data_IF_741258407088
#
_entry.id   IF_741258407088
#
_cell.length_a   1.000
_cell.length_b   1.000
_cell.length_c   1.000
_cell.angle_alpha   90.00
_cell.angle_beta   90.00
_cell.angle_gamma   90.00
#
_symmetry.space_group_name_H-M   'P 1'
#
loop_
_entity.id
_entity.type
_entity.pdbx_description
1 polymer ?
#
# COMPACT_ATOMS: atom_id res chain seq x y z
N UNK A 1 11.29 3.49 -13.40
CA UNK A 1 10.04 3.16 -13.72
C UNK A 1 9.51 4.65 -13.64
N UNK A 2 9.39 6.08 -14.59
CA UNK A 2 9.57 6.96 -14.24
C UNK A 2 7.72 7.19 -14.82
N UNK A 3 6.60 7.23 -13.92
CA UNK A 3 4.97 7.72 -14.40
C UNK A 3 5.66 8.98 -14.33
N UNK A 4 4.98 10.18 -15.49
CA UNK A 4 4.71 11.47 -15.71
C UNK A 4 3.89 11.58 -14.13
N UNK A 5 4.13 13.17 -14.01
CA UNK A 5 3.34 13.62 -12.79
C UNK A 5 1.90 13.46 -13.38
N UNK A 6 0.96 12.69 -13.56
CA UNK A 6 -0.31 12.24 -13.74
C UNK A 6 -0.88 11.68 -12.51
N UNK A 7 -2.70 12.37 -12.82
CA UNK A 7 -3.49 11.74 -11.85
C UNK A 7 -3.52 10.15 -10.89
N UNK A 8 -2.83 9.86 -10.43
CA UNK A 8 -2.83 8.29 -9.54
C UNK A 8 -2.48 8.70 -8.03
N UNK A 9 -3.33 7.95 -7.22
CA UNK A 9 -3.28 7.56 -6.47
C UNK A 9 -2.11 6.93 -5.94
N UNK A 10 -1.51 6.89 -4.58
CA UNK A 10 -0.63 5.76 -4.68
C UNK A 10 -0.51 5.37 -2.96
N UNK A 11 -0.93 3.93 -2.75
CA UNK A 11 -1.35 3.63 -1.15
C UNK A 11 0.02 3.01 -1.24
N UNK A 12 0.64 3.03 0.06
CA UNK A 12 1.77 1.83 0.67
C UNK A 12 0.83 1.29 2.27
N UNK A 13 0.78 0.64 2.43
CA UNK A 13 0.33 -0.45 3.43
C UNK A 13 1.27 -1.16 4.40
N UNK A 14 1.65 -1.06 4.96
CA UNK A 14 2.45 -2.00 6.26
C UNK A 14 2.02 -3.27 6.12
N UNK A 15 3.06 -4.41 5.75
CA UNK A 15 2.24 -5.72 6.15
C UNK A 15 3.15 -6.06 7.63
N UNK A 16 2.25 -5.79 8.64
CA UNK A 16 2.03 -6.73 9.96
C UNK A 16 2.13 -7.76 10.13
N UNK A 17 3.11 -8.60 10.72
CA UNK A 17 2.93 -10.07 11.34
C UNK A 17 2.17 -10.14 12.24
N UNK A 18 1.03 -10.99 12.19
CA UNK A 18 0.22 -11.84 12.53
C UNK A 18 0.65 -13.20 13.56
N UNK A 19 -0.21 -13.69 14.16
CA UNK A 19 -0.03 -15.11 14.73
C UNK A 19 0.45 -16.32 13.57
N UNK A 20 -0.50 -15.70 12.78
CA UNK A 20 -0.92 -17.08 11.70
C UNK A 20 0.55 -16.70 11.04
N UNK A 21 1.35 -15.67 10.85
CA UNK A 21 2.16 -15.71 9.70
C UNK A 21 3.48 -16.88 10.30
N UNK A 22 3.56 -16.61 11.85
CA UNK A 22 4.49 -17.30 12.27
C UNK A 22 4.99 -19.15 11.94
N UNK A 23 3.74 -19.30 11.75
CA UNK A 23 3.73 -21.00 11.09
C UNK A 23 5.29 -20.75 10.06
N UNK A 24 5.22 -20.00 8.86
CA UNK A 24 6.40 -19.91 8.39
C UNK A 24 7.81 -19.05 9.01
N UNK A 25 6.97 -18.03 9.12
CA UNK A 25 8.16 -16.62 9.24
C UNK A 25 8.63 -16.77 10.59
N UNK A 26 8.66 -17.71 11.49
CA UNK A 26 9.37 -17.81 13.05
C UNK A 26 10.77 -17.96 12.60
N UNK A 27 11.16 -18.71 11.71
CA UNK A 27 12.36 -19.06 11.85
C UNK A 27 13.41 -18.35 10.28
N UNK A 28 12.61 -17.08 10.43
CA UNK A 28 13.31 -15.74 9.51
C UNK A 28 13.13 -14.32 11.38
N UNK A 29 13.22 -14.59 12.02
CA UNK A 29 13.30 -14.33 13.40
C UNK A 29 12.16 -12.80 13.19
N UNK A 30 11.10 -12.92 12.41
CA UNK A 30 9.81 -12.46 12.63
C UNK A 30 9.18 -12.92 14.01
N UNK A 31 8.54 -11.57 14.75
CA UNK A 31 7.32 -11.40 15.98
C UNK A 31 6.12 -10.94 15.32
N UNK A 32 5.38 -11.78 16.23
CA UNK A 32 3.72 -10.25 16.18
C UNK A 32 3.89 -9.36 16.55
N UNK A 33 3.20 -8.53 15.43
CA UNK A 33 3.37 -7.05 15.49
C UNK A 33 4.32 -6.86 14.74
N UNK A 34 5.58 -7.43 14.35
CA UNK A 34 6.73 -7.15 13.93
C UNK A 34 6.22 -6.65 11.97
N UNK A 35 6.82 -5.61 11.29
CA UNK A 35 6.89 -5.33 9.91
C UNK A 35 7.54 -5.76 9.03
N UNK A 36 6.85 -7.03 7.97
CA UNK A 36 7.45 -7.56 7.61
C UNK A 36 7.35 -7.30 6.05
N UNK A 37 6.96 -6.88 5.42
CA UNK A 37 7.07 -6.15 4.28
C UNK A 37 6.19 -4.86 4.10
N UNK A 38 5.86 -4.43 2.92
CA UNK A 38 4.63 -3.74 2.44
C UNK A 38 3.97 -3.74 1.30
N UNK A 39 2.79 -3.29 1.37
CA UNK A 39 2.06 -3.46 0.33
C UNK A 39 1.77 -2.19 -0.98
N UNK A 40 2.29 -2.30 -2.05
CA UNK A 40 1.86 -1.09 -2.94
C UNK A 40 0.56 -1.31 -3.68
N UNK A 41 -0.04 -0.54 -3.97
CA UNK A 41 -1.44 -0.25 -4.94
C UNK A 41 -1.71 1.11 -5.41
N UNK A 42 -1.49 1.16 -6.48
CA UNK A 42 -1.13 2.57 -7.42
C UNK A 42 -2.78 2.60 -8.33
N UNK A 43 -3.60 3.29 -8.41
CA UNK A 43 -4.51 3.56 -9.60
C UNK A 43 -5.12 5.16 -10.07
N UNK A 44 -5.28 5.02 -10.94
CA UNK A 44 -6.01 6.28 -12.03
C UNK A 44 -6.78 6.90 -11.23
N UNK A 45 -7.02 8.01 -10.62
CA UNK A 45 -7.97 9.29 -10.14
C UNK A 45 -8.40 10.11 -10.67
N UNK A 46 -8.17 10.08 -12.41
CA UNK A 46 -8.67 10.91 -13.51
C UNK A 46 -10.37 11.38 -13.06
N UNK A 47 -11.41 10.17 -12.99
CA UNK A 47 -12.57 10.38 -13.05
C UNK A 47 -12.97 11.35 -11.82
N UNK A 48 -12.71 10.53 -10.48
CA UNK A 48 -12.42 11.56 -9.24
C UNK A 48 -11.87 13.26 -8.89
N UNK A 49 -10.77 13.31 -9.86
CA UNK A 49 -10.02 14.54 -9.73
C UNK A 49 -11.82 15.36 -10.90
N UNK A 50 -12.62 15.27 -11.99
CA UNK A 50 -12.61 15.97 -12.69
C UNK A 50 -13.87 16.50 -11.73
N UNK A 51 -14.62 15.37 -11.00
CA UNK A 51 -15.83 15.52 -10.13
C UNK A 51 -15.60 17.10 -8.99
N UNK A 52 -14.22 16.69 -8.17
CA UNK A 52 -13.76 17.58 -7.55
C UNK A 52 -13.45 18.98 -7.87
N UNK A 53 -13.28 19.01 -9.17
CA UNK A 53 -12.58 20.39 -9.78
C UNK A 53 -14.37 20.90 -10.07
N UNK A 54 -15.05 20.47 -10.34
CA UNK A 54 -16.59 21.35 -10.63
C UNK A 54 -16.88 22.07 -9.28
N UNK A 55 -16.89 21.61 -8.37
CA UNK A 55 -17.38 21.56 -7.32
C UNK A 55 -16.20 23.28 -6.26
N UNK A 56 -15.48 23.00 -7.00
CA UNK A 56 -14.18 24.47 -6.05
C UNK A 56 -14.05 25.53 -7.21
#
# INVERSE_FOLDING_TARGET
MKGPAGHEFRYMGALTTEASCLACHAVQGYHEGDVRGGISVSFDVESMRRELIVYL
#
